data_IF_990149053796
#
_entry.id   IF_990149053796
#
_cell.length_a   1.000
_cell.length_b   1.000
_cell.length_c   1.000
_cell.angle_alpha   90.00
_cell.angle_beta   90.00
_cell.angle_gamma   90.00
#
_symmetry.space_group_name_H-M   'P 1'
#
loop_
_entity.id
_entity.type
_entity.pdbx_description
1 polymer ?
#
# COMPACT_ATOMS: atom_id res chain seq x y z
N UNK A 1 -34.33 76.20 26.76
CA UNK A 1 -33.76 76.12 28.04
C UNK A 1 -32.60 75.00 27.50
N UNK A 2 -31.33 75.30 27.55
CA UNK A 2 -30.31 75.11 28.51
C UNK A 2 -30.00 73.89 28.41
N UNK A 3 -29.00 72.83 28.70
CA UNK A 3 -27.57 72.84 28.39
C UNK A 3 -26.92 71.38 27.98
N UNK A 4 -26.22 71.31 27.00
CA UNK A 4 -24.63 71.64 26.74
C UNK A 4 -23.66 71.07 27.41
N UNK A 5 -22.99 70.07 26.67
CA UNK A 5 -21.99 69.67 27.42
C UNK A 5 -21.32 68.42 25.94
N UNK A 6 -19.89 69.16 25.61
CA UNK A 6 -19.24 68.12 24.28
C UNK A 6 -18.40 67.40 25.08
N UNK A 7 -17.42 66.93 24.28
CA UNK A 7 -16.26 66.99 24.46
C UNK A 7 -15.55 64.97 23.88
N UNK A 8 -14.25 65.00 22.61
CA UNK A 8 -13.58 63.93 22.09
C UNK A 8 -13.45 63.27 23.17
N UNK A 9 -13.51 61.92 22.41
CA UNK A 9 -12.08 60.90 23.02
C UNK A 9 -11.66 59.92 21.65
N UNK A 10 -10.57 59.56 21.00
CA UNK A 10 -9.86 58.86 19.67
C UNK A 10 -9.89 57.64 20.15
N UNK A 11 -10.67 56.22 20.72
CA UNK A 11 -10.28 55.31 21.07
C UNK A 11 -9.47 54.32 19.69
N UNK A 12 -8.31 54.68 19.18
CA UNK A 12 -7.55 53.95 18.96
C UNK A 12 -7.29 52.96 19.42
N UNK A 13 -7.69 51.59 19.01
CA UNK A 13 -7.29 50.35 20.10
C UNK A 13 -5.64 50.09 19.34
N UNK A 14 -4.92 49.02 20.30
CA UNK A 14 -3.03 48.72 20.12
C UNK A 14 -3.07 47.80 19.41
N UNK A 15 -1.55 47.79 18.13
CA UNK A 15 -1.43 47.04 17.35
C UNK A 15 -0.36 45.86 18.68
N UNK A 16 -0.13 44.44 18.83
CA UNK A 16 0.69 43.97 19.85
C UNK A 16 2.08 43.98 19.03
N UNK A 17 2.69 44.61 20.25
CA UNK A 17 4.39 43.95 20.00
C UNK A 17 4.65 43.02 20.30
N UNK A 18 5.40 42.02 19.68
CA UNK A 18 6.27 40.96 19.69
C UNK A 18 7.28 41.52 19.95
N UNK A 19 8.07 41.42 21.38
CA UNK A 19 9.56 41.80 21.90
C UNK A 19 10.47 40.57 21.57
N UNK A 20 11.40 41.05 20.67
CA UNK A 20 12.69 39.69 20.36
C UNK A 20 13.36 39.85 21.67
N UNK A 21 13.28 38.45 22.38
CA UNK A 21 14.07 38.48 23.30
C UNK A 21 15.63 38.02 23.26
N UNK A 22 16.43 38.47 23.12
CA UNK A 22 17.95 37.77 22.19
C UNK A 22 18.08 37.49 24.10
N UNK A 23 18.72 36.10 24.60
CA UNK A 23 19.58 35.81 25.43
C UNK A 23 20.34 34.97 24.57
N UNK A 24 21.50 35.28 24.08
CA UNK A 24 22.76 34.33 23.87
C UNK A 24 23.55 33.55 25.34
N UNK A 25 23.73 32.23 25.14
CA UNK A 25 24.88 31.88 26.26
C UNK A 25 25.77 30.71 25.49
N UNK A 26 26.99 31.02 25.21
CA UNK A 26 27.33 30.13 24.10
C UNK A 26 27.80 28.69 25.17
N UNK A 27 27.47 27.40 23.78
CA UNK A 27 28.72 26.72 23.73
C UNK A 27 29.04 26.37 22.28
N UNK A 28 30.50 26.10 22.52
CA UNK A 28 31.26 25.83 20.89
C UNK A 28 30.45 24.50 20.32
N UNK A 29 30.69 24.07 19.31
CA UNK A 29 30.08 22.86 18.83
C UNK A 29 31.33 21.98 18.78
N UNK A 30 31.34 21.24 19.96
CA UNK A 30 32.36 19.47 19.82
C UNK A 30 32.27 19.42 18.40
N UNK A 31 32.95 18.89 17.45
CA UNK A 31 32.97 18.09 16.47
C UNK A 31 32.13 16.78 16.59
N UNK A 32 31.34 16.88 15.77
CA UNK A 32 30.26 15.51 16.01
C UNK A 32 30.94 14.57 14.91
N UNK A 33 32.18 13.52 15.28
CA UNK A 33 32.74 12.88 14.46
C UNK A 33 30.99 12.23 13.64
N UNK A 34 31.41 12.26 12.33
CA UNK A 34 30.42 11.64 11.19
C UNK A 34 30.51 10.03 11.54
N UNK A 35 29.64 9.67 12.50
CA UNK A 35 29.18 8.36 12.66
C UNK A 35 28.56 8.05 10.96
N UNK A 36 29.51 6.93 10.66
CA UNK A 36 29.25 5.88 9.39
C UNK A 36 27.45 5.98 9.90
N UNK A 37 26.96 6.55 8.94
CA UNK A 37 25.60 5.93 8.17
C UNK A 37 25.74 3.94 7.85
N UNK A 38 26.04 3.29 9.06
CA UNK A 38 25.15 2.42 8.11
C UNK A 38 24.12 2.26 7.58
N UNK A 39 23.79 2.28 6.51
CA UNK A 39 22.95 2.19 5.52
C UNK A 39 22.21 1.10 5.62
N UNK A 40 20.74 1.74 6.24
CA UNK A 40 19.65 0.53 6.28
C UNK A 40 20.08 -0.68 5.50
N UNK A 41 20.25 -1.60 6.03
CA UNK A 41 20.33 -2.95 5.09
C UNK A 41 19.02 -3.44 4.49
N UNK A 42 19.39 -2.71 3.02
CA UNK A 42 18.45 -3.15 2.22
C UNK A 42 17.84 -4.83 2.13
N UNK A 43 17.42 -5.20 1.89
CA UNK A 43 17.30 -6.38 1.95
C UNK A 43 16.96 -6.79 0.56
N UNK A 44 18.11 -6.48 -0.29
CA UNK A 44 17.99 -6.78 -1.35
C UNK A 44 17.72 -8.31 -2.04
N UNK A 45 16.26 -8.56 -1.85
CA UNK A 45 15.32 -9.81 -2.05
C UNK A 45 16.38 -10.39 -3.46
N UNK A 46 17.15 -11.61 -3.50
CA UNK A 46 17.64 -11.81 -4.63
C UNK A 46 16.59 -12.28 -5.81
N UNK A 47 17.60 -12.15 -7.19
CA UNK A 47 16.32 -11.74 -8.41
C UNK A 47 15.26 -13.03 -8.37
N UNK A 48 16.05 -14.12 -8.27
CA UNK A 48 15.64 -15.48 -8.33
C UNK A 48 14.41 -15.35 -7.60
N UNK A 49 14.57 -14.46 -6.04
CA UNK A 49 13.20 -14.83 -5.25
C UNK A 49 12.02 -14.02 -5.45
N UNK A 50 12.65 -12.60 -6.51
CA UNK A 50 11.67 -11.62 -7.16
C UNK A 50 10.68 -12.51 -7.98
N UNK A 51 11.45 -12.89 -9.20
CA UNK A 51 10.90 -13.36 -10.36
C UNK A 51 9.67 -14.82 -9.73
N UNK A 52 10.28 -15.14 -8.80
CA UNK A 52 9.60 -16.49 -8.18
C UNK A 52 8.22 -16.02 -7.54
N UNK A 53 8.55 -14.73 -6.69
CA UNK A 53 6.91 -14.70 -6.17
C UNK A 53 6.59 -13.39 -6.88
N UNK A 54 6.86 -12.54 -7.70
CA UNK A 54 6.09 -12.12 -9.03
C UNK A 54 5.40 -12.79 -10.03
N UNK A 55 5.83 -14.27 -10.12
CA UNK A 55 5.09 -15.15 -10.86
C UNK A 55 3.88 -15.77 -10.11
N UNK A 56 4.16 -16.09 -8.90
CA UNK A 56 3.30 -16.26 -7.78
C UNK A 56 2.33 -15.57 -7.55
N UNK A 57 2.23 -14.06 -7.55
CA UNK A 57 1.30 -12.94 -7.76
C UNK A 57 0.27 -12.80 -9.12
N UNK A 58 1.28 -12.43 -10.26
CA UNK A 58 0.55 -13.00 -11.47
C UNK A 58 -0.53 -13.84 -11.39
N UNK A 59 0.03 -15.06 -11.19
CA UNK A 59 -1.08 -16.25 -10.70
C UNK A 59 -2.41 -16.20 -9.74
N UNK A 60 -1.91 -15.30 -8.95
CA UNK A 60 -3.54 -15.23 -8.59
C UNK A 60 -4.17 -14.23 -8.57
N UNK A 61 -3.70 -12.59 -9.02
CA UNK A 61 -4.40 -12.03 -9.83
C UNK A 61 -3.74 -11.72 -10.88
N UNK A 62 -4.01 -11.99 -12.28
CA UNK A 62 -3.13 -11.95 -13.37
C UNK A 62 -3.37 -10.80 -13.91
N UNK A 63 -2.10 -9.55 -14.93
CA UNK A 63 -2.10 -9.21 -15.22
C UNK A 63 -1.22 -9.07 -16.75
N UNK A 64 -0.91 -7.70 -17.15
CA UNK A 64 -0.23 -7.57 -18.84
C UNK A 64 0.77 -7.56 -18.17
N UNK A 65 1.91 -8.25 -19.31
CA UNK A 65 3.37 -8.15 -18.88
C UNK A 65 3.46 -6.90 -19.59
N UNK A 66 4.77 -6.26 -18.64
CA UNK A 66 5.90 -4.89 -18.41
C UNK A 66 5.96 -5.01 -20.23
N UNK A 67 6.50 -6.11 -20.76
CA UNK A 67 7.16 -6.30 -21.60
C UNK A 67 7.18 -7.66 -22.63
N UNK A 68 7.86 -7.98 -23.92
CA UNK A 68 7.24 -9.09 -24.59
C UNK A 68 8.02 -10.47 -23.76
N UNK A 69 9.18 -9.72 -23.32
CA UNK A 69 9.89 -10.86 -22.81
C UNK A 69 9.76 -11.03 -21.35
N UNK A 70 8.89 -10.78 -20.54
CA UNK A 70 8.77 -10.56 -19.17
C UNK A 70 8.48 -11.91 -18.59
N UNK A 71 8.95 -12.94 -18.40
CA UNK A 71 8.88 -14.46 -17.63
C UNK A 71 7.97 -14.13 -16.57
N UNK A 72 7.94 -13.24 -15.99
CA UNK A 72 7.46 -13.30 -14.17
C UNK A 72 5.83 -13.39 -14.40
N UNK A 73 5.42 -12.30 -15.64
CA UNK A 73 3.85 -11.77 -15.74
C UNK A 73 3.52 -12.52 -17.18
N UNK A 74 2.44 -13.41 -16.78
CA UNK A 74 2.28 -14.31 -17.99
C UNK A 74 1.57 -13.34 -19.23
N UNK A 75 0.61 -12.82 -18.81
CA UNK A 75 -0.19 -11.97 -19.80
C UNK A 75 -1.32 -12.33 -19.93
N UNK A 76 -1.65 -13.37 -18.96
CA UNK A 76 -3.08 -13.96 -19.17
C UNK A 76 -4.35 -13.40 -18.93
N UNK A 77 -4.54 -11.82 -18.74
CA UNK A 77 -5.56 -10.81 -18.12
C UNK A 77 -5.13 -9.52 -19.06
N UNK A 78 -6.15 -9.02 -19.30
CA UNK A 78 -5.60 -7.27 -19.81
C UNK A 78 -5.17 -6.38 -18.86
N UNK A 79 -4.50 -5.47 -18.50
CA UNK A 79 -4.72 -4.84 -17.90
C UNK A 79 -4.19 -4.72 -16.73
N UNK A 80 -3.71 -3.84 -15.54
CA UNK A 80 -2.81 -4.48 -14.25
C UNK A 80 -3.29 -5.21 -13.61
N UNK A 81 -2.52 -6.44 -12.83
CA UNK A 81 -2.52 -7.22 -12.00
C UNK A 81 -2.22 -7.08 -10.78
N UNK A 82 -1.80 -8.22 -10.16
CA UNK A 82 -0.79 -7.82 -9.08
C UNK A 82 0.28 -7.48 -8.48
N UNK A 83 1.29 -8.07 -9.93
CA UNK A 83 2.40 -6.99 -9.95
C UNK A 83 2.74 -5.74 -9.89
N UNK A 84 1.41 -5.27 -10.85
CA UNK A 84 1.78 -4.01 -11.25
C UNK A 84 1.58 -3.30 -9.89
N UNK A 85 0.46 -3.91 -9.16
CA UNK A 85 -0.39 -3.02 -8.15
C UNK A 85 0.80 -3.01 -6.40
N UNK A 86 2.05 -3.55 -6.99
CA UNK A 86 3.37 -3.46 -5.95
C UNK A 86 3.12 -4.62 -4.98
N UNK A 87 2.68 -5.85 -5.39
CA UNK A 87 3.02 -6.94 -4.35
C UNK A 87 4.20 -7.36 -3.96
N UNK A 88 5.29 -6.94 -4.47
CA UNK A 88 6.53 -7.28 -3.73
C UNK A 88 7.01 -6.17 -2.84
N UNK A 89 6.47 -4.72 -3.05
CA UNK A 89 6.09 -3.99 -2.16
C UNK A 89 5.94 -4.26 -0.71
N UNK A 90 4.28 -4.62 -1.04
CA UNK A 90 3.86 -4.89 0.41
C UNK A 90 4.11 -6.12 0.45
N UNK A 91 4.88 -6.86 0.01
CA UNK A 91 5.65 -8.11 0.87
C UNK A 91 6.86 -8.01 1.87
N UNK A 92 7.49 -7.08 1.10
CA UNK A 92 8.61 -6.57 1.73
C UNK A 92 8.73 -5.59 3.00
N UNK A 93 7.36 -5.31 2.97
CA UNK A 93 7.53 -4.25 4.20
C UNK A 93 7.37 -4.98 5.38
N UNK A 94 8.70 -4.65 6.33
CA UNK A 94 8.83 -4.90 7.65
C UNK A 94 7.42 -5.42 8.76
N UNK A 95 6.73 -4.24 8.90
CA UNK A 95 5.32 -4.75 9.40
C UNK A 95 4.51 -6.06 8.79
N UNK A 96 4.52 -6.16 7.84
CA UNK A 96 4.25 -7.48 7.49
C UNK A 96 4.57 -9.32 7.58
N UNK A 97 5.60 -9.04 8.15
CA UNK A 97 5.66 -10.10 8.61
C UNK A 97 6.70 -11.32 7.38
N UNK A 98 6.15 -11.09 6.71
CA UNK A 98 6.74 -11.78 4.92
C UNK A 98 7.64 -12.10 4.74
N UNK A 99 8.65 -10.59 4.81
CA UNK A 99 9.75 -9.96 4.08
C UNK A 99 10.70 -11.07 4.46
N UNK A 100 11.07 -11.50 5.60
CA UNK A 100 12.54 -11.85 5.68
C UNK A 100 11.92 -13.53 5.74
N UNK A 101 10.75 -14.01 4.89
CA UNK A 101 10.43 -15.43 4.60
C UNK A 101 10.06 -15.67 3.52
N UNK A 102 10.22 -14.32 2.61
CA UNK A 102 9.99 -14.88 1.26
C UNK A 102 11.25 -15.35 0.27
N UNK A 103 12.28 -15.19 0.78
CA UNK A 103 13.66 -16.26 0.11
C UNK A 103 13.37 -17.82 0.20
N UNK A 104 12.45 -17.96 1.56
CA UNK A 104 12.16 -19.47 1.63
C UNK A 104 10.76 -20.10 0.82
N UNK A 105 10.31 -19.13 1.00
CA UNK A 105 8.55 -19.23 0.11
C UNK A 105 8.86 -19.66 -1.04
N UNK A 106 9.71 -18.70 -1.89
CA UNK A 106 10.60 -18.80 -3.14
C UNK A 106 11.15 -20.18 -3.29
N UNK A 107 12.41 -20.80 -2.94
CA UNK A 107 12.74 -21.62 -2.82
C UNK A 107 11.86 -23.20 -2.77
N UNK A 108 10.69 -23.17 -1.75
CA UNK A 108 9.57 -23.96 -1.51
C UNK A 108 9.18 -24.02 -2.88
N UNK A 109 8.32 -23.30 -3.30
CA UNK A 109 7.71 -22.94 -4.51
C UNK A 109 8.52 -23.34 -6.10
N UNK A 110 9.64 -22.92 -6.05
CA UNK A 110 10.45 -23.47 -7.41
C UNK A 110 10.80 -25.04 -6.91
N UNK A 111 11.24 -25.85 -5.39
CA UNK A 111 11.00 -27.23 -5.13
C UNK A 111 9.49 -27.33 -5.50
N UNK A 112 8.54 -27.49 -5.26
CA UNK A 112 7.30 -27.91 -6.18
C UNK A 112 6.84 -27.83 -7.33
N UNK A 113 7.53 -26.71 -8.04
CA UNK A 113 7.52 -26.37 -9.20
C UNK A 113 7.88 -28.21 -10.37
N UNK A 114 9.32 -28.28 -9.44
CA UNK A 114 10.72 -28.88 -9.93
C UNK A 114 10.17 -30.77 -9.73
N UNK A 115 9.29 -30.67 -8.91
CA UNK A 115 8.59 -32.14 -8.78
C UNK A 115 7.27 -31.98 -9.23
N UNK A 116 6.92 -31.27 -9.84
CA UNK A 116 5.95 -30.86 -10.78
C UNK A 116 6.26 -31.48 -12.22
N UNK A 117 7.46 -31.21 -12.44
CA UNK A 117 8.64 -31.77 -13.67
C UNK A 117 8.81 -30.64 -14.73
N UNK A 118 8.91 -29.38 -13.40
CA UNK A 118 8.75 -28.38 -14.81
C UNK A 118 10.48 -28.38 -15.68
N UNK A 119 10.34 -28.39 -16.85
CA UNK A 119 11.26 -28.14 -17.82
C UNK A 119 12.26 -27.64 -17.36
N UNK A 120 13.29 -27.81 -17.27
CA UNK A 120 14.73 -26.63 -17.01
C UNK A 120 15.12 -25.83 -17.83
N UNK A 121 15.02 -24.53 -17.37
CA UNK A 121 14.70 -23.33 -18.03
C UNK A 121 16.14 -22.62 -16.81
N UNK A 122 17.82 -22.78 -17.52
CA UNK A 122 18.38 -22.15 -17.35
C UNK A 122 18.44 -20.64 -16.70
N UNK A 123 17.77 -19.76 -17.36
CA UNK A 123 17.69 -18.37 -17.32
C UNK A 123 16.57 -18.33 -16.16
N UNK A 124 15.47 -19.17 -15.89
CA UNK A 124 14.80 -18.52 -15.20
C UNK A 124 14.56 -19.77 -13.70
N UNK A 125 14.03 -19.38 -12.69
CA UNK A 125 12.83 -20.26 -12.05
C UNK A 125 12.10 -21.02 -12.27
N UNK A 126 12.55 -22.25 -11.55
CA UNK A 126 11.70 -23.46 -11.99
C UNK A 126 10.03 -23.28 -11.94
N UNK A 127 9.49 -22.77 -11.22
CA UNK A 127 8.33 -22.10 -10.75
C UNK A 127 7.89 -21.50 -11.81
N UNK A 128 8.83 -20.06 -12.51
CA UNK A 128 8.80 -19.24 -13.86
C UNK A 128 9.03 -19.85 -14.97
N UNK A 129 9.48 -21.23 -15.25
CA UNK A 129 9.50 -21.89 -16.18
C UNK A 129 8.14 -22.30 -16.59
N UNK A 130 7.13 -22.52 -16.07
CA UNK A 130 5.86 -23.40 -15.80
C UNK A 130 4.94 -22.26 -16.60
N UNK A 131 4.07 -22.39 -17.66
CA UNK A 131 3.18 -21.59 -18.22
C UNK A 131 2.10 -21.31 -16.99
N UNK A 132 1.39 -20.43 -17.72
CA UNK A 132 0.15 -20.01 -16.69
C UNK A 132 -0.54 -21.11 -15.78
N UNK A 133 -1.07 -22.02 -17.44
CA UNK A 133 -1.92 -22.88 -16.14
C UNK A 133 -0.83 -23.95 -15.86
N UNK A 134 -0.25 -24.04 -15.98
CA UNK A 134 0.08 -24.87 -15.17
C UNK A 134 0.67 -24.32 -13.81
N UNK A 135 1.25 -23.16 -13.66
CA UNK A 135 1.17 -22.54 -12.80
C UNK A 135 -0.10 -22.47 -11.59
N UNK A 136 -1.46 -22.07 -11.85
CA UNK A 136 -2.66 -22.38 -11.41
C UNK A 136 -2.84 -23.56 -11.32
N UNK A 137 -2.54 -24.80 -11.44
CA UNK A 137 -2.60 -26.16 -11.07
C UNK A 137 -1.65 -26.35 -9.94
N UNK A 138 -0.69 -26.17 -10.26
CA UNK A 138 0.29 -26.13 -8.88
C UNK A 138 -0.34 -25.40 -7.62
N UNK A 139 -0.67 -23.94 -7.81
CA UNK A 139 -1.26 -23.22 -6.86
C UNK A 139 -2.12 -23.80 -6.02
N UNK A 140 -3.66 -24.15 -6.97
CA UNK A 140 -4.44 -24.50 -6.74
C UNK A 140 -4.35 -26.09 -5.97
N UNK A 141 -3.41 -26.72 -6.35
CA UNK A 141 -2.97 -28.04 -5.22
C UNK A 141 -2.45 -27.61 -3.88
N UNK A 142 -1.54 -26.27 -3.78
CA UNK A 142 -0.95 -25.84 -2.37
C UNK A 142 -1.86 -25.05 -1.88
N UNK A 143 -3.05 -24.57 -2.26
CA UNK A 143 -3.60 -24.04 -1.48
C UNK A 143 -4.88 -25.19 -0.98
N UNK A 144 -5.45 -26.16 -1.59
CA UNK A 144 -6.37 -27.05 -1.30
C UNK A 144 -6.34 -27.80 -0.18
N UNK A 145 -7.26 -27.69 0.67
CA UNK A 145 -8.14 -27.91 1.90
C UNK A 145 -6.91 -28.71 3.14
N UNK A 146 -6.57 -30.12 2.03
CA UNK A 146 -6.19 -30.73 2.78
C UNK A 146 -4.39 -31.15 2.64
N UNK A 147 -4.08 -29.81 1.94
CA UNK A 147 -2.25 -29.51 1.45
C UNK A 147 -1.55 -29.50 2.69
N UNK A 148 -0.65 -29.72 3.57
CA UNK A 148 -0.55 -29.53 5.03
C UNK A 148 0.18 -28.20 5.09
N UNK A 149 0.59 -27.62 4.04
CA UNK A 149 1.54 -26.06 3.81
C UNK A 149 0.62 -24.92 3.26
N UNK A 150 -0.82 -25.43 3.25
CA UNK A 150 -2.06 -24.26 2.82
C UNK A 150 -1.84 -23.06 3.52
N UNK A 151 -1.82 -23.31 4.59
CA UNK A 151 -1.85 -21.76 5.79
C UNK A 151 -0.77 -20.57 4.49
N UNK A 152 0.51 -21.12 4.41
CA UNK A 152 1.48 -20.03 4.27
C UNK A 152 1.28 -19.71 2.70
N UNK A 153 0.29 -20.29 1.70
CA UNK A 153 0.18 -20.20 0.49
C UNK A 153 -0.98 -19.40 0.56
N UNK A 154 -2.00 -19.89 1.20
CA UNK A 154 -3.30 -18.56 1.48
C UNK A 154 -2.89 -17.24 1.93
N UNK A 155 -1.69 -17.45 2.68
CA UNK A 155 -1.20 -16.31 3.27
C UNK A 155 -0.76 -15.51 2.39
N UNK A 156 -0.08 -15.94 1.09
CA UNK A 156 0.91 -15.69 -0.03
C UNK A 156 -0.08 -14.73 -0.47
N UNK A 157 -1.25 -15.59 -1.10
CA UNK A 157 -2.03 -15.47 -1.67
C UNK A 157 -3.18 -14.07 -1.21
N UNK A 158 -3.36 -13.75 -0.39
CA UNK A 158 -4.09 -13.09 0.67
C UNK A 158 -3.21 -11.74 0.33
N UNK A 159 -1.77 -11.51 0.65
CA UNK A 159 -0.93 -10.48 0.43
C UNK A 159 -1.08 -10.34 -0.79
N UNK A 160 -1.52 -10.97 -2.14
CA UNK A 160 -1.34 -10.71 -3.46
C UNK A 160 -2.09 -9.85 -3.52
N UNK A 161 -3.68 -10.03 -3.15
CA UNK A 161 -5.02 -9.42 -3.32
C UNK A 161 -5.14 -8.56 -2.30
N UNK A 162 -3.91 -7.72 -1.33
CA UNK A 162 -4.00 -6.65 -0.85
C UNK A 162 -3.72 -5.77 -1.22
N UNK A 163 -2.47 -6.28 -2.04
CA UNK A 163 -1.23 -4.94 -2.82
C UNK A 163 -2.47 -4.47 -3.95
N UNK A 164 -3.49 -5.49 -4.61
CA UNK A 164 -4.70 -4.69 -5.56
C UNK A 164 -5.53 -3.91 -4.56
N UNK A 165 -6.10 -4.65 -3.81
CA UNK A 165 -7.62 -4.24 -3.69
C UNK A 165 -7.77 -3.47 -2.32
N UNK A 166 -6.37 -3.18 -1.74
CA UNK A 166 -6.10 -1.97 -0.52
C UNK A 166 -5.24 -1.10 -0.60
N UNK A 167 -4.42 -1.81 -1.71
CA UNK A 167 -2.72 -1.05 -1.58
C UNK A 167 -2.20 -0.58 -0.09
N UNK A 168 -2.19 -2.03 0.62
CA UNK A 168 -2.32 -1.76 1.75
C UNK A 168 -0.77 -1.35 2.48
N UNK A 169 0.21 -0.80 1.60
CA UNK A 169 1.62 -0.57 1.79
C UNK A 169 1.88 1.08 1.46
N UNK A 170 0.70 1.57 0.74
CA UNK A 170 1.05 3.04 0.50
C UNK A 170 -0.32 3.89 1.13
N UNK A 171 -0.45 5.20 1.42
CA UNK A 171 -1.20 6.20 2.03
C UNK A 171 -2.27 6.59 0.92
N UNK A 172 -3.39 5.63 1.06
CA UNK A 172 -4.40 5.90 -0.03
C UNK A 172 -4.26 6.91 -0.59
N UNK A 173 -4.30 8.47 -0.30
CA UNK A 173 -4.75 9.48 -0.91
C UNK A 173 -3.75 9.75 -2.07
N UNK A 174 -2.06 9.04 -1.77
CA UNK A 174 -1.17 9.35 -2.65
C UNK A 174 -1.21 8.08 -3.52
N UNK A 175 -1.52 6.57 -3.14
CA UNK A 175 -1.81 5.77 -4.28
C UNK A 175 -2.96 5.59 -5.11
N UNK A 176 -4.02 6.89 -4.70
CA UNK A 176 -4.69 7.17 -5.81
C UNK A 176 -4.27 8.08 -6.60
N UNK A 177 -3.59 9.33 -6.26
CA UNK A 177 -3.02 10.33 -6.92
C UNK A 177 -2.42 9.48 -7.99
N UNK A 178 -1.32 9.01 -7.38
CA UNK A 178 -0.53 8.29 -8.50
C UNK A 178 -1.38 6.89 -9.41
N UNK A 179 -2.47 6.85 -9.60
CA UNK A 179 -3.50 6.13 -10.56
C UNK A 179 -3.34 4.59 -9.87
N UNK A 180 -3.17 4.95 -8.65
CA UNK A 180 -2.77 2.59 -8.22
C UNK A 180 -4.20 1.70 -8.95
N UNK A 181 -3.56 0.72 -9.34
CA UNK A 181 -4.78 0.26 -10.40
C UNK A 181 -5.98 -0.52 -10.04
N UNK A 182 -5.73 -1.28 -8.42
CA UNK A 182 -6.54 -1.89 -8.08
C UNK A 182 -7.72 -0.90 -7.25
N UNK A 183 -7.24 0.09 -6.58
CA UNK A 183 -7.88 0.91 -5.74
C UNK A 183 -9.34 1.73 -7.37
N UNK A 184 -8.73 2.26 -8.01
CA UNK A 184 -9.51 2.69 -9.47
C UNK A 184 -10.34 1.62 -9.71
N UNK A 185 -9.67 0.25 -9.83
CA UNK A 185 -10.66 -0.73 -10.29
C UNK A 185 -12.32 -0.91 -9.29
N UNK A 186 -11.59 -0.94 -8.19
CA UNK A 186 -12.74 -1.01 -7.28
C UNK A 186 -14.12 0.21 -7.33
N UNK A 187 -13.44 1.39 -7.44
CA UNK A 187 -14.22 2.92 -7.71
C UNK A 187 -13.53 3.79 -6.39
N UNK A 188 -12.57 3.53 -5.73
CA UNK A 188 -11.95 4.62 -4.86
C UNK A 188 -12.14 5.75 -5.58
N UNK A 189 -13.01 7.08 -4.77
CA UNK A 189 -12.64 8.23 -5.50
C UNK A 189 -11.76 8.95 -4.63
N UNK A 190 -11.11 9.69 -5.55
CA UNK A 190 -10.00 11.33 -5.03
C UNK A 190 -11.60 11.81 -3.75
N UNK A 191 -10.10 12.24 -2.73
CA UNK A 191 -10.75 13.18 -1.62
C UNK A 191 -11.30 14.50 -2.93
N UNK A 192 -12.19 15.32 -2.15
CA UNK A 192 -11.94 16.91 -2.85
C UNK A 192 -10.87 17.56 -2.91
N UNK A 193 -11.24 19.11 -3.34
CA UNK A 193 -9.57 20.06 -3.62
C UNK A 193 -9.46 20.57 -1.81
N UNK A 194 -10.31 20.14 -1.28
CA UNK A 194 -10.12 20.65 0.43
C UNK A 194 -9.29 19.13 0.99
N UNK A 195 -9.24 18.26 0.49
CA UNK A 195 -8.70 16.82 1.26
C UNK A 195 -9.46 16.17 1.84
N UNK A 196 -11.18 16.60 1.94
CA UNK A 196 -12.08 15.67 2.85
C UNK A 196 -12.35 14.76 1.81
N UNK A 197 -12.67 13.55 2.01
CA UNK A 197 -13.44 12.61 1.81
C UNK A 197 -15.07 12.58 1.96
N UNK A 198 -15.63 12.71 0.54
CA UNK A 198 -17.12 12.96 0.91
C UNK A 198 -17.58 11.59 0.13
N UNK A 199 -18.65 11.19 0.59
CA UNK A 199 -19.86 9.81 -0.30
C UNK A 199 -21.00 10.12 -0.43
N UNK A 200 -21.45 11.31 -0.96
CA UNK A 200 -22.77 11.66 -0.82
C UNK A 200 -23.65 10.81 -1.00
N UNK A 201 -22.83 9.61 -1.63
CA UNK A 201 -24.12 8.23 -2.14
C UNK A 201 -23.72 7.06 -0.83
N UNK A 202 -24.62 7.15 -0.29
CA UNK A 202 -24.86 6.18 0.72
C UNK A 202 -24.69 4.57 0.56
N UNK A 203 -23.91 3.32 0.96
CA UNK A 203 -23.26 2.26 0.22
C UNK A 203 -24.51 1.22 -0.23
N UNK A 204 -25.45 1.54 0.28
CA UNK A 204 -27.07 0.56 0.07
C UNK A 204 -27.77 1.20 -0.76
N UNK A 205 -27.61 2.35 -1.78
CA UNK A 205 -28.77 2.62 -1.99
C UNK A 205 -29.86 2.87 -1.28
N UNK A 206 -30.05 2.83 0.00
CA UNK A 206 -31.29 2.26 0.46
C UNK A 206 -31.43 3.02 2.15
N UNK A 207 -32.27 3.40 2.83
CA UNK A 207 -32.12 3.86 3.96
C UNK A 207 -32.53 2.82 5.13
N UNK A 208 -31.37 2.03 5.75
CA UNK A 208 -30.99 1.27 6.36
C UNK A 208 -31.87 1.23 7.69
N UNK A 209 -32.20 2.35 8.54
CA UNK A 209 -32.55 2.91 9.86
C UNK A 209 -33.41 4.32 9.73
N UNK A 210 -34.18 4.46 10.32
CA UNK A 210 -34.74 5.53 10.66
C UNK A 210 -33.66 7.04 11.40
N UNK A 211 -33.40 8.19 10.93
CA UNK A 211 -32.45 8.97 12.21
C UNK A 211 -33.25 9.37 13.30
N UNK A 212 -32.29 8.58 14.64
CA UNK A 212 -32.58 8.49 15.79
C UNK A 212 -32.83 10.10 16.15
N UNK A 213 -34.33 10.91 16.93
CA UNK A 213 -34.21 11.74 17.38
C UNK A 213 -33.43 12.59 17.81
N UNK A 214 -32.20 12.10 18.53
CA UNK A 214 -30.83 12.32 19.18
C UNK A 214 -29.77 12.49 18.30
N UNK A 215 -30.07 12.73 17.03
CA UNK A 215 -28.79 12.81 16.06
C UNK A 215 -28.89 14.20 15.80
N UNK A 216 -27.54 14.58 15.74
CA UNK A 216 -27.52 16.43 15.56
C UNK A 216 -27.49 16.77 13.68
N UNK A 217 -27.79 17.64 13.54
CA UNK A 217 -28.29 17.89 11.78
C UNK A 217 -26.65 17.58 11.29
N UNK A 218 -25.35 17.39 12.19
CA UNK A 218 -24.25 16.92 11.25
C UNK A 218 -24.17 15.41 11.44
N UNK A 219 -25.07 14.43 11.72
CA UNK A 219 -25.45 13.37 11.93
C UNK A 219 -24.70 12.47 13.21
N UNK A 220 -24.39 13.05 14.22
CA UNK A 220 -23.69 12.21 15.21
C UNK A 220 -24.60 12.24 16.53
N UNK A 221 -24.24 11.03 17.31
CA UNK A 221 -25.19 10.71 18.07
C UNK A 221 -25.06 12.50 19.19
N UNK A 222 -26.22 12.57 19.49
CA UNK A 222 -26.47 14.22 20.39
C UNK A 222 -26.07 13.95 22.42
#
# INVERSE_FOLDING_TARGET
>A
MREGFGGADDGSLPTPIIERSRLGGGRSPTAQTKGTAVPPNRHDTDSTTILTVEAFADTILPGEKRDPSDRAVAGAAPGPGAVAAGAIDLLELPGGGLAGTLPGLADALNGHAAELGAAADPDVPPFVALDFEQRTRLVQRLTAPDHPEKAMWVALALFCNMAFDSAAHLNTAAALEAGHPGLLTIGYRQPEPDGVWRFPSYSYGRRLADVHPATTSGGSPA
#
